data_IF_181092815494
#
_entry.id   IF_181092815494
#
_cell.length_a   1.000
_cell.length_b   1.000
_cell.length_c   1.000
_cell.angle_alpha   90.00
_cell.angle_beta   90.00
_cell.angle_gamma   90.00
#
_symmetry.space_group_name_H-M   'P 1'
#
loop_
_entity.id
_entity.type
_entity.pdbx_description
1 polymer ?
#
# COMPACT_ATOMS: atom_id res chain seq x y z
N UNK A 1 2.88 1.71 -0.82
CA UNK A 1 3.18 0.35 0.24
C UNK A 1 4.21 0.45 1.07
N UNK A 2 5.78 0.48 0.79
CA UNK A 2 7.14 0.65 1.48
C UNK A 2 7.03 1.45 2.51
N UNK A 3 6.31 2.29 3.17
CA UNK A 3 5.85 3.15 4.71
C UNK A 3 5.01 2.03 5.33
N UNK A 4 4.23 1.61 4.89
CA UNK A 4 3.25 0.92 5.62
C UNK A 4 3.62 -0.17 6.36
N UNK A 5 4.29 -1.08 4.75
CA UNK A 5 4.77 -2.17 5.17
C UNK A 5 5.89 -2.41 6.21
N UNK A 6 6.91 -1.11 6.09
CA UNK A 6 7.99 -1.12 6.98
C UNK A 6 7.32 -0.97 8.43
N UNK A 7 6.03 -0.24 8.56
CA UNK A 7 5.77 0.12 9.67
C UNK A 7 5.15 -1.41 10.62
N UNK A 8 4.23 -2.52 9.23
CA UNK A 8 3.64 -3.34 9.66
C UNK A 8 4.63 -4.18 10.08
N UNK A 9 5.79 -4.57 9.78
CA UNK A 9 6.85 -5.40 10.10
C UNK A 9 7.80 -5.07 10.97
N UNK A 10 7.57 -3.68 11.81
CA UNK A 10 8.10 -3.53 12.88
C UNK A 10 9.28 -2.74 12.81
N UNK A 11 9.80 -2.38 11.27
CA UNK A 11 10.64 -1.46 10.60
C UNK A 11 11.15 0.29 11.17
N UNK A 12 11.71 0.65 11.13
CA UNK A 12 11.60 2.19 11.09
C UNK A 12 11.93 2.41 9.74
N UNK A 13 10.43 3.28 9.21
CA UNK A 13 10.84 3.92 7.65
C UNK A 13 12.03 5.39 7.74
N UNK A 14 12.77 5.10 6.57
CA UNK A 14 13.48 6.65 6.44
C UNK A 14 13.10 7.03 5.53
N UNK A 15 12.21 8.79 5.71
CA UNK A 15 11.84 9.32 5.02
C UNK A 15 12.39 10.27 4.45
N UNK A 16 12.78 10.36 2.77
CA UNK A 16 12.89 11.74 2.39
C UNK A 16 12.21 12.55 1.55
N UNK A 17 10.90 12.95 2.59
CA UNK A 17 9.99 14.45 1.86
C UNK A 17 9.09 14.70 3.13
N UNK A 18 9.33 16.02 3.02
CA UNK A 18 8.76 16.40 4.55
C UNK A 18 7.02 16.34 4.28
N UNK A 19 6.35 16.00 3.26
CA UNK A 19 5.07 15.73 3.08
C UNK A 19 5.00 14.52 3.54
N UNK A 20 5.67 13.64 3.07
CA UNK A 20 4.87 12.13 3.68
C UNK A 20 4.15 11.69 5.09
N UNK A 21 4.50 12.11 6.31
CA UNK A 21 4.09 12.37 7.48
C UNK A 21 2.71 12.95 7.43
N UNK A 22 2.44 13.53 6.10
CA UNK A 22 1.13 14.52 6.17
C UNK A 22 0.13 13.49 5.36
N UNK A 23 0.53 12.55 5.01
CA UNK A 23 -0.70 11.99 4.21
C UNK A 23 -1.64 10.57 4.96
N UNK A 24 -0.99 10.63 6.12
CA UNK A 24 -2.19 9.79 7.15
C UNK A 24 -2.19 10.35 8.41
N UNK A 25 -2.77 11.58 8.35
CA UNK A 25 -2.39 12.35 9.99
C UNK A 25 -4.06 11.84 10.30
N UNK A 26 -4.37 10.81 10.42
CA UNK A 26 -5.19 10.24 11.14
C UNK A 26 -5.47 8.85 11.84
N UNK A 27 -4.22 8.24 11.31
CA UNK A 27 -3.65 7.00 11.59
C UNK A 27 -2.04 7.15 11.73
N UNK A 28 -0.83 8.58 11.47
CA UNK A 28 0.18 8.07 11.67
C UNK A 28 -0.08 9.55 12.76
N UNK A 29 -0.40 10.25 12.72
CA UNK A 29 -0.62 11.39 13.75
C UNK A 29 0.51 12.13 14.75
N UNK A 30 0.74 12.01 16.07
CA UNK A 30 1.49 12.25 16.92
C UNK A 30 2.62 11.43 17.27
N UNK A 31 2.34 10.10 16.68
CA UNK A 31 3.53 9.12 16.57
C UNK A 31 4.54 9.16 15.47
N UNK A 32 4.27 9.99 14.80
CA UNK A 32 4.96 9.72 13.07
C UNK A 32 6.60 10.45 13.81
N UNK A 33 6.64 11.09 14.59
CA UNK A 33 8.20 11.90 14.64
C UNK A 33 9.22 10.88 15.66
N UNK A 34 8.39 9.92 16.63
CA UNK A 34 8.72 9.09 17.41
C UNK A 34 8.90 7.30 16.56
N UNK A 35 8.46 7.75 15.23
CA UNK A 35 8.51 6.18 14.15
C UNK A 35 9.05 6.21 12.76
N UNK A 36 9.62 7.34 13.18
CA UNK A 36 10.25 7.65 11.38
C UNK A 36 11.76 8.33 11.81
N UNK A 37 12.71 8.45 10.44
CA UNK A 37 13.66 8.89 10.19
C UNK A 37 12.88 9.87 9.14
N UNK A 38 13.21 11.33 9.50
CA UNK A 38 13.33 12.22 8.08
C UNK A 38 14.79 12.45 7.80
N UNK A 39 15.04 12.41 6.46
CA UNK A 39 16.14 12.91 5.74
C UNK A 39 15.63 14.26 5.10
N UNK A 40 16.96 15.38 5.09
CA UNK A 40 17.08 16.42 4.79
C UNK A 40 17.48 15.72 3.27
N UNK A 41 16.64 15.43 2.03
CA UNK A 41 16.54 15.37 1.01
C UNK A 41 17.11 15.89 0.02
N UNK A 42 17.21 17.51 0.15
CA UNK A 42 18.04 18.25 -0.73
C UNK A 42 19.42 18.41 -0.59
N UNK A 43 19.60 18.23 0.89
CA UNK A 43 21.42 17.97 1.02
C UNK A 43 21.72 16.75 0.54
N UNK A 44 21.22 15.68 0.80
CA UNK A 44 21.84 14.10 0.41
C UNK A 44 21.88 14.61 -1.28
N UNK A 45 20.86 15.07 -1.66
CA UNK A 45 20.71 15.10 -3.20
C UNK A 45 22.19 16.43 -3.79
N UNK A 46 22.56 17.06 -3.22
CA UNK A 46 24.04 18.17 -3.06
C UNK A 46 25.21 17.46 -2.71
N UNK A 47 25.39 16.27 -2.20
CA UNK A 47 26.20 15.52 -1.64
C UNK A 47 26.50 16.26 -0.63
N UNK A 48 25.89 16.82 0.33
CA UNK A 48 25.73 18.13 1.54
C UNK A 48 25.99 16.96 2.47
N UNK A 49 25.71 15.93 2.70
CA UNK A 49 25.14 14.47 3.38
C UNK A 49 25.54 13.34 3.41
N UNK A 50 25.86 12.70 4.71
CA UNK A 50 26.36 11.41 4.35
C UNK A 50 25.05 10.52 5.53
N UNK A 51 24.10 9.98 4.21
CA UNK A 51 23.13 9.14 4.68
C UNK A 51 23.35 8.14 5.87
N UNK A 52 24.46 6.72 5.40
CA UNK A 52 24.97 6.17 5.67
C UNK A 52 25.45 6.13 7.38
N UNK A 53 26.52 7.40 7.50
CA UNK A 53 26.77 7.86 8.68
C UNK A 53 26.19 8.53 9.33
N UNK A 54 24.93 9.26 9.46
CA UNK A 54 23.92 9.71 10.15
C UNK A 54 23.23 8.42 10.33
N UNK A 55 22.12 7.51 9.69
CA UNK A 55 22.11 5.88 10.09
C UNK A 55 22.06 5.46 11.19
N UNK A 56 23.66 5.01 11.18
CA UNK A 56 24.66 4.82 12.09
C UNK A 56 24.91 5.46 13.43
N UNK A 57 24.68 6.74 13.28
CA UNK A 57 24.78 7.69 14.18
C UNK A 57 23.74 7.51 15.18
N UNK A 58 22.81 6.89 15.10
CA UNK A 58 21.34 7.25 15.34
C UNK A 58 21.47 5.90 16.66
N UNK A 59 21.63 6.57 18.15
CA UNK A 59 21.36 5.28 19.73
C UNK A 59 21.16 4.04 19.30
N UNK A 60 21.57 2.85 19.83
CA UNK A 60 20.31 1.92 20.48
C UNK A 60 19.14 1.67 20.86
N UNK A 61 19.24 3.01 21.63
CA UNK A 61 18.26 3.29 23.02
C UNK A 61 17.20 4.13 21.70
N UNK A 62 17.57 4.70 20.80
CA UNK A 62 16.68 5.92 20.04
C UNK A 62 15.97 4.52 19.35
N UNK A 63 16.61 4.02 18.85
CA UNK A 63 15.89 2.24 17.83
C UNK A 63 14.93 1.95 18.35
N UNK A 64 15.36 1.43 19.63
CA UNK A 64 14.43 0.83 20.59
C UNK A 64 13.47 1.42 20.75
N UNK A 65 13.12 2.50 21.01
CA UNK A 65 12.43 3.92 21.39
C UNK A 65 11.47 3.78 20.42
N UNK A 66 11.90 3.91 19.07
CA UNK A 66 11.02 4.11 17.57
C UNK A 66 10.54 2.62 17.73
N UNK A 67 11.48 1.07 17.90
CA UNK A 67 10.16 0.52 17.86
C UNK A 67 9.53 -0.19 18.56
N UNK A 68 9.60 0.25 19.97
CA UNK A 68 8.82 -0.01 20.95
C UNK A 68 7.19 0.66 20.18
N UNK A 69 7.14 2.79 19.72
CA UNK A 69 6.20 3.39 19.47
C UNK A 69 5.45 2.27 18.11
N UNK A 70 6.36 2.00 16.89
CA UNK A 70 5.61 1.07 16.27
C UNK A 70 4.92 0.25 16.74
N UNK A 71 5.54 -0.86 17.49
CA UNK A 71 4.87 -2.09 17.96
C UNK A 71 3.63 -1.70 19.41
N UNK A 72 3.15 -0.18 19.78
CA UNK A 72 2.25 0.15 20.31
C UNK A 72 0.95 0.51 18.98
N UNK A 73 1.83 0.97 17.99
CA UNK A 73 0.74 1.83 16.93
C UNK A 73 0.53 1.55 16.02
N UNK A 74 1.49 0.53 15.17
CA UNK A 74 1.51 -0.03 13.69
C UNK A 74 0.20 -0.85 13.27
N UNK A 75 -0.83 -1.33 14.03
CA UNK A 75 -1.85 -1.74 13.80
C UNK A 75 -3.40 -0.67 13.29
N UNK A 76 -2.98 0.91 13.57
CA UNK A 76 -3.51 1.80 13.07
C UNK A 76 -3.66 2.02 11.88
N UNK A 77 -2.55 2.10 11.57
CA UNK A 77 -1.75 1.74 9.99
C UNK A 77 -2.23 0.94 9.00
N UNK A 78 -2.95 -0.18 9.80
CA UNK A 78 -2.75 -1.41 9.02
C UNK A 78 -4.36 -1.13 9.08
N UNK A 79 -4.86 -1.00 7.56
CA UNK A 79 -6.03 -1.28 6.94
C UNK A 79 -5.68 -2.81 6.44
N UNK A 80 -7.19 -3.21 6.80
CA UNK A 80 -7.30 -4.97 5.87
C UNK A 80 -7.51 -4.35 4.81
N UNK A 81 -6.89 -4.47 3.30
CA UNK A 81 -7.11 -4.45 2.40
C UNK A 81 -8.15 -5.48 2.52
N UNK A 82 -9.64 -4.72 2.27
CA UNK A 82 -11.03 -5.45 1.99
C UNK A 82 -10.94 -5.87 1.19
N UNK A 83 -10.43 -6.69 0.96
CA UNK A 83 -10.52 -7.73 -0.18
C UNK A 83 -11.64 -7.26 -1.21
N UNK A 84 -11.28 -6.44 -2.07
CA UNK A 84 -12.67 -5.80 -2.70
C UNK A 84 -13.15 -6.69 -3.44
N UNK A 85 -13.00 -7.82 -3.84
CA UNK A 85 -13.29 -9.31 -4.55
C UNK A 85 -14.68 -9.65 -3.60
N UNK A 86 -14.84 -9.79 -2.23
CA UNK A 86 -15.23 -10.39 -1.79
C UNK A 86 -16.31 -9.41 -0.54
N UNK A 87 -16.97 -8.08 -1.41
CA UNK A 87 -17.59 -6.89 -1.56
C UNK A 87 -18.86 -7.38 -2.14
N UNK A 88 -19.94 -7.59 -1.46
CA UNK A 88 -21.15 -8.01 -2.25
C UNK A 88 -21.76 -7.05 -3.33
N UNK A 89 -22.10 -7.93 -4.81
CA UNK A 89 -21.76 -7.26 -5.98
C UNK A 89 -22.81 -5.98 -5.20
N UNK A 90 -23.85 -5.65 -4.70
CA UNK A 90 -24.75 -4.69 -4.71
C UNK A 90 -24.19 -3.21 -3.93
N UNK A 91 -23.01 -3.06 -3.91
CA UNK A 91 -22.12 -2.27 -3.52
C UNK A 91 -21.19 -1.92 -4.74
N UNK A 92 -21.04 -2.58 -5.64
CA UNK A 92 -20.30 -2.23 -6.75
C UNK A 92 -20.88 -1.79 -7.38
N UNK A 93 -20.92 -0.55 -8.27
CA UNK A 93 -21.64 0.39 -8.74
C UNK A 93 -22.32 -0.37 -10.19
N UNK A 94 -23.53 -0.75 -9.88
CA UNK A 94 -24.25 -1.59 -11.11
C UNK A 94 -23.90 -0.52 -12.45
N UNK A 95 -23.42 -0.47 -13.34
CA UNK A 95 -23.58 0.14 -14.74
C UNK A 95 -24.29 -0.83 -15.14
N UNK A 96 -25.87 -0.85 -15.14
CA UNK A 96 -26.80 -1.99 -15.81
C UNK A 96 -26.77 -1.72 -17.10
N UNK A 97 -26.29 -1.97 -18.08
CA UNK A 97 -26.25 -2.00 -19.45
C UNK A 97 -27.04 -2.98 -20.00
N UNK A 98 -28.41 -2.74 -19.90
CA UNK A 98 -29.41 -4.28 -20.35
C UNK A 98 -28.87 -4.34 -22.04
N UNK A 99 -29.68 -5.52 -22.11
CA UNK A 99 -29.71 -6.03 -23.62
C UNK A 99 -30.09 -7.17 -23.95
N UNK A 100 -30.97 -7.27 -23.21
CA UNK A 100 -32.15 -8.45 -24.20
C UNK A 100 -31.92 -8.46 -25.68
N UNK A 101 -31.05 -9.37 -26.02
CA UNK A 101 -31.60 -9.84 -27.43
C UNK A 101 -31.33 -11.35 -27.66
N UNK A 102 -33.34 -11.62 -27.89
CA UNK A 102 -33.55 -12.77 -28.29
C UNK A 102 -33.22 -13.14 -29.50
N UNK A 103 -32.76 -14.42 -30.18
CA UNK A 103 -32.83 -15.15 -31.50
C UNK A 103 -33.03 -16.40 -31.52
N UNK A 104 -34.60 -16.53 -31.14
CA UNK A 104 -34.89 -17.99 -31.65
C UNK A 104 -34.30 -18.45 -33.16
N UNK A 105 -34.34 -19.59 -33.19
CA UNK A 105 -34.28 -19.93 -34.96
C UNK A 105 -32.59 -20.70 -35.25
N UNK A 106 -32.60 -21.97 -35.66
CA UNK A 106 -33.44 -23.03 -36.48
C UNK A 106 -32.93 -23.65 -37.37
N UNK A 107 -32.52 -24.71 -37.32
CA UNK A 107 -32.09 -25.40 -38.45
C UNK A 107 -31.05 -25.75 -39.52
N UNK A 108 -30.93 -27.07 -39.38
CA UNK A 108 -29.41 -27.09 -40.76
C UNK A 108 -28.67 -28.26 -40.23
N UNK A 109 -29.04 -29.14 -41.38
CA UNK A 109 -28.23 -30.40 -41.50
C UNK A 109 -26.86 -30.47 -42.50
N UNK A 110 -26.09 -31.81 -42.17
CA UNK A 110 -25.55 -31.99 -42.96
C UNK A 110 -24.11 -31.69 -42.99
N UNK A 111 -23.10 -33.06 -42.71
CA UNK A 111 -22.91 -34.39 -43.83
C UNK A 111 -21.88 -34.57 -44.12
N UNK A 112 -21.16 -35.79 -43.58
CA UNK A 112 -20.13 -36.63 -44.05
C UNK A 112 -18.57 -35.81 -44.31
N UNK A 113 -17.22 -36.18 -44.58
CA UNK A 113 -16.89 -37.97 -44.93
C UNK A 113 -15.61 -37.34 -45.30
N UNK A 114 -14.58 -38.31 -44.90
CA UNK A 114 -12.93 -38.65 -45.41
C UNK A 114 -12.19 -38.42 -44.62
N UNK A 115 -10.97 -39.05 -43.88
CA UNK A 115 -10.45 -40.28 -44.25
C UNK A 115 -9.07 -39.85 -45.42
N UNK A 116 -8.62 -40.27 -44.84
CA UNK A 116 -6.31 -40.01 -45.41
C UNK A 116 -5.92 -39.91 -44.55
#
# INVERSE_FOLDING_TARGET
KGVLDALVLGCIPVLFHEGLPLQWPDHWGDWQANASVLIDWRKLLRGRFNLLATLRAIPRSEVLAMQRTIATHAHRVHYAAVDTATLPAALKGGNDGGGSGSEDGGGGAGGGAGGG
#
